data_IF_177908170218
#
_entry.id   IF_177908170218
#
_cell.length_a   1.000
_cell.length_b   1.000
_cell.length_c   1.000
_cell.angle_alpha   90.00
_cell.angle_beta   90.00
_cell.angle_gamma   90.00
#
_symmetry.space_group_name_H-M   'P 1'
#
loop_
_entity.id
_entity.type
_entity.pdbx_description
1 polymer ?
#
# COMPACT_ATOMS: atom_id res chain seq x y z
N UNK A 1 -5.58 17.39 -27.98
CA UNK A 1 -4.41 16.84 -29.02
C UNK A 1 -3.09 15.90 -27.57
N UNK A 2 -4.03 14.40 -27.95
CA UNK A 2 -3.20 13.30 -27.38
C UNK A 2 -2.29 12.91 -28.50
N UNK A 3 -0.82 13.47 -28.71
CA UNK A 3 0.42 12.74 -28.95
C UNK A 3 0.71 10.96 -28.68
N UNK A 4 0.38 9.78 -29.30
CA UNK A 4 0.87 8.79 -28.85
C UNK A 4 1.99 8.07 -29.35
N UNK A 5 3.28 8.22 -28.53
CA UNK A 5 4.32 7.52 -29.02
C UNK A 5 4.44 6.05 -28.66
N UNK A 6 4.00 5.72 -29.51
CA UNK A 6 4.16 3.68 -30.23
C UNK A 6 5.88 3.76 -29.72
N UNK A 7 6.37 2.77 -29.22
CA UNK A 7 7.82 2.25 -28.28
C UNK A 7 7.61 0.86 -28.49
N UNK A 8 7.73 0.13 -30.22
CA UNK A 8 7.76 -0.91 -30.27
C UNK A 8 9.55 -1.48 -29.83
N UNK A 9 9.71 -2.29 -28.57
CA UNK A 9 11.10 -2.64 -28.39
C UNK A 9 10.44 -4.14 -27.71
N UNK A 10 11.04 -4.97 -27.79
CA UNK A 10 10.85 -6.85 -27.59
C UNK A 10 10.88 -7.44 -26.56
N UNK A 11 9.68 -8.24 -26.47
CA UNK A 11 8.90 -8.71 -25.40
C UNK A 11 9.56 -10.08 -25.10
N UNK A 12 11.04 -10.65 -25.07
CA UNK A 12 12.06 -11.45 -24.92
C UNK A 12 12.82 -11.27 -24.14
N UNK A 13 12.94 -11.67 -23.44
CA UNK A 13 14.74 -11.38 -21.90
C UNK A 13 13.92 -10.74 -21.29
N UNK A 14 13.09 -10.73 -20.44
CA UNK A 14 13.23 -9.59 -19.12
C UNK A 14 13.53 -10.81 -18.61
N UNK A 15 14.78 -11.06 -18.30
CA UNK A 15 15.61 -12.13 -16.89
C UNK A 15 15.07 -11.92 -15.93
N UNK A 16 14.25 -12.83 -15.24
CA UNK A 16 14.01 -12.57 -13.68
C UNK A 16 15.28 -12.04 -12.75
N UNK A 17 15.32 -10.75 -12.31
CA UNK A 17 16.04 -9.73 -11.57
C UNK A 17 15.18 -10.37 -10.27
N UNK A 18 15.68 -11.13 -9.81
CA UNK A 18 15.28 -11.86 -8.26
C UNK A 18 15.40 -10.36 -7.38
N UNK A 19 14.86 -9.94 -6.59
CA UNK A 19 14.01 -9.07 -5.47
C UNK A 19 15.60 -9.22 -4.60
N UNK A 20 16.33 -8.06 -3.95
CA UNK A 20 17.35 -7.71 -3.25
C UNK A 20 17.14 -8.52 -1.92
N UNK A 21 15.46 -8.67 -1.57
CA UNK A 21 15.70 -9.35 -0.40
C UNK A 21 15.28 -10.62 -0.17
N UNK A 22 15.89 -11.55 0.70
CA UNK A 22 16.10 -12.72 1.13
C UNK A 22 15.31 -13.57 2.13
N UNK A 23 14.76 -14.67 1.78
CA UNK A 23 14.01 -15.58 2.58
C UNK A 23 14.25 -15.16 4.22
N UNK A 24 15.68 -14.99 4.45
CA UNK A 24 15.99 -14.36 6.01
C UNK A 24 14.95 -13.47 6.64
N UNK A 25 14.90 -12.33 5.74
CA UNK A 25 14.41 -11.46 6.09
C UNK A 25 12.59 -11.39 6.42
N UNK A 26 11.93 -12.06 5.66
CA UNK A 26 10.64 -12.56 5.86
C UNK A 26 10.65 -13.31 6.82
N UNK A 27 11.55 -14.36 7.61
CA UNK A 27 11.74 -15.30 9.00
C UNK A 27 11.24 -13.83 10.27
N UNK A 28 11.68 -12.92 10.39
CA UNK A 28 11.74 -12.27 10.92
C UNK A 28 9.86 -11.19 11.01
N UNK A 29 9.68 -11.63 10.34
CA UNK A 29 8.07 -10.82 10.00
C UNK A 29 6.98 -12.27 10.13
N UNK A 30 7.56 -13.45 10.06
CA UNK A 30 6.97 -14.70 10.76
C UNK A 30 7.00 -14.53 11.80
N UNK A 31 8.10 -14.60 12.35
CA UNK A 31 8.25 -14.58 14.07
C UNK A 31 7.33 -13.77 14.48
N UNK A 32 7.26 -12.43 13.86
CA UNK A 32 5.95 -11.48 14.02
C UNK A 32 4.55 -12.05 14.35
N UNK A 33 4.07 -12.47 13.19
CA UNK A 33 3.03 -13.11 13.04
C UNK A 33 2.50 -13.92 14.24
N UNK A 34 3.67 -15.03 14.47
CA UNK A 34 3.37 -15.82 15.74
C UNK A 34 3.56 -15.25 17.06
N UNK A 35 4.26 -14.08 16.82
CA UNK A 35 3.92 -13.28 17.90
C UNK A 35 2.92 -12.83 18.57
N UNK A 36 2.20 -11.89 17.60
CA UNK A 36 0.87 -11.88 17.50
C UNK A 36 -0.16 -12.48 17.61
N UNK A 37 -0.01 -13.35 16.97
CA UNK A 37 -1.40 -14.90 17.36
C UNK A 37 -1.25 -15.25 18.69
N UNK A 38 -0.18 -15.53 19.32
CA UNK A 38 0.00 -15.72 20.42
C UNK A 38 -0.70 -14.87 21.70
N UNK A 39 -0.71 -13.33 21.16
CA UNK A 39 -1.46 -12.52 22.24
C UNK A 39 -2.66 -12.72 22.08
N UNK A 40 -3.30 -12.76 20.74
CA UNK A 40 -4.23 -12.65 21.11
C UNK A 40 -4.92 -14.19 20.77
N UNK A 41 -4.63 -15.06 20.98
CA UNK A 41 -4.71 -16.36 21.68
C UNK A 41 -5.24 -16.43 22.82
N UNK A 42 -4.52 -15.41 23.73
CA UNK A 42 -4.77 -15.30 25.44
C UNK A 42 -5.94 -13.99 25.07
N UNK A 43 -6.42 -13.48 24.30
CA UNK A 43 -7.27 -12.23 24.41
C UNK A 43 -8.80 -13.09 23.68
N UNK A 44 -8.60 -14.38 23.30
CA UNK A 44 -9.41 -14.77 22.23
C UNK A 44 -10.45 -16.08 22.64
N UNK A 45 -11.19 -15.82 23.68
CA UNK A 45 -12.22 -16.85 24.52
C UNK A 45 -13.51 -16.53 23.09
N UNK A 46 -13.31 -15.44 22.04
CA UNK A 46 -14.58 -15.08 21.60
C UNK A 46 -14.44 -14.57 20.21
N UNK A 47 -13.95 -14.83 19.45
CA UNK A 47 -13.66 -14.43 17.86
C UNK A 47 -12.89 -15.91 17.37
N UNK A 48 -13.95 -16.70 16.98
CA UNK A 48 -13.87 -17.84 15.99
C UNK A 48 -14.50 -17.71 14.75
N UNK A 49 -14.18 -17.83 13.75
CA UNK A 49 -14.73 -18.05 12.74
C UNK A 49 -14.71 -16.93 11.09
N UNK A 50 -14.04 -17.31 10.78
CA UNK A 50 -14.29 -16.66 8.71
C UNK A 50 -14.01 -15.49 8.59
N UNK A 51 -12.82 -15.31 7.81
CA UNK A 51 -13.14 -14.01 7.39
C UNK A 51 -14.16 -13.43 6.52
N UNK A 52 -14.57 -12.39 6.84
CA UNK A 52 -15.78 -11.42 6.66
C UNK A 52 -15.59 -11.55 4.68
N UNK A 53 -17.31 -12.08 4.17
CA UNK A 53 -17.22 -11.56 3.00
C UNK A 53 -17.83 -10.76 2.73
N UNK A 54 -16.81 -9.53 1.72
CA UNK A 54 -17.68 -8.01 1.65
C UNK A 54 -18.62 -7.99 -0.06
N UNK A 55 -18.12 -8.83 -0.57
CA UNK A 55 -18.26 -8.87 -2.03
C UNK A 55 -18.59 -10.02 -2.52
N UNK A 56 -18.92 -10.53 -3.19
CA UNK A 56 -18.91 -11.90 -4.45
C UNK A 56 -18.92 -10.91 -5.93
N UNK A 57 -17.98 -11.64 -6.92
CA UNK A 57 -18.04 -11.06 -7.88
C UNK A 57 -18.76 -12.30 -9.34
N UNK A 58 -19.26 -12.51 -10.11
CA UNK A 58 -19.53 -12.70 -11.16
C UNK A 58 -18.88 -13.78 -11.58
N UNK A 59 -18.12 -13.11 -11.92
CA UNK A 59 -16.41 -13.67 -12.06
C UNK A 59 -15.62 -15.09 -11.43
N UNK A 60 -16.45 -15.14 -10.47
CA UNK A 60 -16.10 -16.19 -9.43
C UNK A 60 -14.48 -15.84 -8.25
N UNK A 61 -14.43 -14.91 -8.07
CA UNK A 61 -14.24 -14.19 -7.05
C UNK A 61 -14.79 -13.68 -5.66
N UNK A 62 -13.95 -13.88 -4.40
CA UNK A 62 -14.99 -13.09 -3.46
C UNK A 62 -13.81 -12.38 -2.62
N UNK A 63 -14.31 -10.74 -2.42
CA UNK A 63 -13.54 -9.51 -1.37
C UNK A 63 -13.42 -9.87 0.13
N UNK A 64 -12.26 -10.41 0.66
CA UNK A 64 -12.78 -11.02 1.75
C UNK A 64 -11.55 -10.10 3.08
N UNK A 65 -11.65 -9.88 4.62
CA UNK A 65 -11.02 -9.22 5.04
C UNK A 65 -9.71 -10.13 5.20
N UNK A 66 -7.99 -9.08 5.07
CA UNK A 66 -7.46 -9.75 5.59
C UNK A 66 -6.83 -10.58 6.67
N UNK A 67 -6.68 -11.13 6.98
CA UNK A 67 -6.39 -12.09 8.03
C UNK A 67 -5.03 -12.28 8.65
N UNK A 68 -4.75 -11.97 9.61
CA UNK A 68 -3.20 -12.50 10.35
C UNK A 68 -2.64 -13.58 9.56
N UNK A 69 -3.50 -15.09 9.01
CA UNK A 69 -3.19 -15.87 8.79
C UNK A 69 -2.60 -15.86 7.11
N UNK A 70 -2.75 -14.92 6.73
CA UNK A 70 -2.59 -14.88 5.20
C UNK A 70 -1.61 -13.65 5.21
N UNK A 71 -1.35 -13.39 6.15
CA UNK A 71 -0.41 -11.70 6.13
C UNK A 71 1.38 -12.20 5.29
N UNK A 72 1.46 -13.02 5.50
CA UNK A 72 2.90 -13.67 4.63
C UNK A 72 2.56 -13.67 3.48
N UNK A 73 1.40 -14.60 3.28
CA UNK A 73 1.45 -14.71 1.38
C UNK A 73 0.88 -13.50 0.91
N UNK A 74 0.20 -12.47 1.49
CA UNK A 74 0.08 -11.10 1.19
C UNK A 74 1.36 -10.24 0.65
N UNK A 75 2.20 -10.70 1.92
CA UNK A 75 3.76 -9.35 1.74
C UNK A 75 4.16 -10.38 0.46
N UNK A 76 4.34 -11.48 0.05
CA UNK A 76 5.28 -12.75 -1.10
C UNK A 76 4.00 -11.73 -2.39
N UNK A 77 2.99 -11.46 -2.07
CA UNK A 77 2.27 -11.28 -3.33
C UNK A 77 2.59 -9.85 -3.67
N UNK A 78 2.97 -8.65 -2.57
CA UNK A 78 2.94 -7.63 -3.03
C UNK A 78 4.38 -7.36 -3.04
N UNK A 79 5.21 -7.70 -3.15
CA UNK A 79 6.98 -8.76 -3.51
C UNK A 79 6.58 -8.39 -4.40
N UNK A 80 5.75 -9.66 -5.02
CA UNK A 80 6.12 -10.00 -6.36
C UNK A 80 5.27 -9.58 -7.43
N UNK A 81 3.98 -9.21 -7.22
CA UNK A 81 3.24 -8.13 -8.56
C UNK A 81 2.88 -6.68 -8.06
N UNK A 82 3.05 -6.68 -6.68
CA UNK A 82 3.40 -4.63 -6.62
C UNK A 82 4.30 -4.04 -7.04
N UNK A 83 5.93 -4.34 -6.29
CA UNK A 83 6.95 -3.95 -6.62
C UNK A 83 7.91 -4.34 -7.63
N UNK A 84 7.04 -4.88 -8.47
CA UNK A 84 7.81 -5.09 -10.35
C UNK A 84 7.26 -4.27 -10.85
N UNK A 85 5.92 -3.65 -10.63
CA UNK A 85 4.65 -3.04 -11.34
C UNK A 85 4.45 -1.68 -11.35
N UNK A 86 4.53 -1.17 -9.55
CA UNK A 86 4.61 -0.06 -9.39
C UNK A 86 5.37 0.99 -10.55
N UNK A 87 5.07 1.82 -10.51
CA UNK A 87 6.41 2.93 -11.60
C UNK A 87 6.71 3.60 -10.64
N UNK A 88 6.64 4.13 -9.71
CA UNK A 88 7.40 4.76 -9.02
C UNK A 88 8.92 3.82 -8.62
N UNK A 89 8.52 2.67 -8.06
CA UNK A 89 9.40 1.61 -7.46
C UNK A 89 10.28 1.31 -8.99
N UNK A 90 9.74 0.93 -10.20
CA UNK A 90 10.20 0.46 -11.30
C UNK A 90 11.14 1.87 -11.73
N UNK A 91 10.95 3.08 -11.90
CA UNK A 91 11.28 4.28 -12.12
C UNK A 91 13.15 4.63 -11.51
N UNK A 92 13.14 4.07 -9.70
CA UNK A 92 14.17 4.34 -8.88
C UNK A 92 14.85 3.01 -8.61
N UNK A 93 14.59 2.37 -9.43
CA UNK A 93 15.15 0.77 -9.08
C UNK A 93 15.02 0.37 -7.57
N UNK A 94 13.85 0.66 -6.85
CA UNK A 94 13.53 0.21 -5.28
C UNK A 94 13.85 -0.79 -4.71
N UNK A 95 13.44 -1.92 -6.00
CA UNK A 95 13.63 -3.67 -5.87
C UNK A 95 15.15 -3.74 -5.68
N UNK A 96 15.82 -3.10 -6.38
CA UNK A 96 17.81 -3.79 -6.36
C UNK A 96 17.78 -3.05 -4.96
N UNK A 97 17.89 -1.82 -4.26
CA UNK A 97 17.78 -1.45 -2.88
C UNK A 97 17.22 -2.75 -1.54
N UNK A 98 18.33 -3.60 -1.44
CA UNK A 98 17.69 -4.14 -0.12
C UNK A 98 17.08 -3.49 1.06
N UNK A 99 17.83 -2.59 1.15
CA UNK A 99 17.95 -1.88 2.36
C UNK A 99 16.11 -1.11 2.48
N UNK A 100 16.48 -0.68 1.42
CA UNK A 100 15.11 -0.21 1.17
C UNK A 100 13.67 -1.12 0.89
N UNK A 101 14.18 -2.61 0.15
CA UNK A 101 13.17 -3.47 0.16
C UNK A 101 12.68 -3.58 1.52
N UNK A 102 13.54 -3.74 2.20
CA UNK A 102 13.36 -4.46 3.97
C UNK A 102 12.22 -3.26 4.50
N UNK A 103 12.57 -2.04 4.46
CA UNK A 103 11.98 -1.25 5.34
C UNK A 103 10.80 -1.10 4.77
N UNK A 104 10.51 -1.20 3.21
CA UNK A 104 9.41 -0.85 2.79
C UNK A 104 8.06 -2.32 2.81
N UNK A 105 8.78 -3.41 2.84
CA UNK A 105 8.30 -4.56 3.52
C UNK A 105 7.52 -4.42 4.69
N UNK A 106 8.26 -3.68 5.85
CA UNK A 106 8.33 -3.81 7.19
C UNK A 106 7.23 -2.65 7.20
N UNK A 107 6.63 -2.12 6.47
CA UNK A 107 6.15 -0.93 6.80
C UNK A 107 4.67 -1.30 6.11
N UNK A 108 4.55 -2.16 4.73
CA UNK A 108 3.07 -3.07 4.27
C UNK A 108 3.23 -3.53 5.17
N UNK A 109 3.82 -4.51 6.00
CA UNK A 109 3.10 -5.58 7.33
C UNK A 109 2.63 -4.56 8.52
N UNK A 110 3.22 -3.38 8.77
CA UNK A 110 2.90 -2.36 9.56
C UNK A 110 1.61 -1.93 9.71
N UNK A 111 1.16 -1.65 8.41
CA UNK A 111 0.02 -1.04 8.13
C UNK A 111 -1.59 -2.43 8.14
N UNK A 112 -0.86 -3.16 7.40
CA UNK A 112 -1.71 -4.52 7.62
C UNK A 112 -2.46 -5.12 9.03
N UNK A 113 -1.32 -4.70 9.78
CA UNK A 113 -1.64 -5.10 11.34
C UNK A 113 -3.66 -4.02 11.76
N UNK A 114 -3.23 -3.23 11.29
CA UNK A 114 -4.70 -2.07 11.52
C UNK A 114 -6.22 -3.25 10.80
N UNK A 115 -5.58 -4.22 10.59
CA UNK A 115 -6.93 -5.19 10.13
C UNK A 115 -7.73 -4.62 9.32
N UNK A 116 -7.41 -3.54 8.57
CA UNK A 116 -8.85 -2.44 7.84
C UNK A 116 -8.26 -3.41 6.12
N UNK A 117 -6.87 -4.06 5.64
CA UNK A 117 -6.79 -4.40 4.64
C UNK A 117 -7.89 -5.42 4.15
N UNK A 118 -7.64 -6.08 2.73
CA UNK A 118 -8.58 -6.98 1.57
C UNK A 118 -7.65 -7.44 0.96
N UNK A 119 -8.67 -9.06 0.76
CA UNK A 119 -7.99 -9.98 0.00
C UNK A 119 -9.19 -9.95 -0.94
N UNK A 120 -8.39 -10.26 -2.54
CA UNK A 120 -9.40 -10.97 -3.28
C UNK A 120 -9.07 -12.70 -3.95
N UNK A 121 -9.59 -13.52 -3.49
CA UNK A 121 -9.80 -14.57 -3.89
C UNK A 121 -10.54 -15.50 -4.65
N UNK A 122 -10.19 -16.19 -5.63
CA UNK A 122 -11.11 -17.04 -6.67
C UNK A 122 -11.26 -18.11 -5.87
N UNK A 123 -12.45 -18.28 -5.95
CA UNK A 123 -13.77 -19.21 -5.53
C UNK A 123 -13.72 -20.47 -6.57
N UNK A 124 -13.64 -21.79 -5.32
CA UNK A 124 -13.16 -22.68 -5.76
C UNK A 124 -11.70 -23.14 -5.90
N UNK A 125 -10.67 -22.36 -5.53
CA UNK A 125 -9.38 -22.09 -5.48
C UNK A 125 -8.78 -21.94 -4.37
N UNK A 126 -9.50 -20.60 -3.93
CA UNK A 126 -9.23 -20.04 -2.57
C UNK A 126 -7.95 -19.17 -2.92
N UNK A 127 -7.35 -19.18 -4.23
CA UNK A 127 -6.11 -18.56 -4.29
C UNK A 127 -6.35 -17.13 -4.19
N UNK A 128 -4.98 -16.36 -3.69
CA UNK A 128 -5.16 -15.07 -3.39
C UNK A 128 -4.85 -14.35 -5.38
N UNK A 129 -5.75 -13.56 -5.62
CA UNK A 129 -5.74 -12.96 -6.74
C UNK A 129 -5.20 -11.23 -7.22
N UNK A 130 -6.05 -10.37 -5.47
CA UNK A 130 -5.70 -9.45 -5.59
C UNK A 130 -5.51 -8.82 -4.00
N UNK A 131 -4.65 -7.85 -3.75
CA UNK A 131 -4.64 -7.09 -2.20
C UNK A 131 -4.77 -5.65 -2.42
N UNK A 132 -5.72 -5.15 -1.34
CA UNK A 132 -5.57 -4.06 -1.03
C UNK A 132 -5.08 -4.05 0.48
N UNK A 133 -3.68 -2.55 0.55
CA UNK A 133 -3.45 -2.69 1.68
C UNK A 133 -3.46 -1.09 1.93
N UNK A 134 -4.63 -1.05 3.58
CA UNK A 134 -4.71 -0.11 3.95
C UNK A 134 -4.32 0.12 5.28
N UNK A 135 -4.17 1.63 5.44
CA UNK A 135 -4.07 1.81 7.10
C UNK A 135 -5.00 3.36 7.71
N UNK A 136 -4.85 2.83 8.63
CA UNK A 136 -6.21 4.31 9.85
C UNK A 136 -4.72 5.18 10.44
N UNK A 137 -5.46 6.45 9.94
CA UNK A 137 -4.80 7.48 10.77
C UNK A 137 -5.70 8.52 11.41
N UNK A 138 -5.26 8.57 12.88
CA UNK A 138 -5.79 9.86 13.42
C UNK A 138 -5.29 10.61 13.56
N UNK A 139 -6.28 11.95 13.94
CA UNK A 139 -5.92 13.43 14.15
C UNK A 139 -4.39 13.55 15.13
N UNK A 140 -4.39 12.79 15.72
CA UNK A 140 -3.23 12.60 17.09
C UNK A 140 -1.92 12.59 16.37
N UNK A 141 -1.80 11.58 15.20
CA UNK A 141 -0.72 11.13 14.66
C UNK A 141 -0.43 12.05 13.65
N UNK A 142 -1.68 12.88 13.02
CA UNK A 142 -0.64 14.26 12.30
C UNK A 142 -0.18 15.20 12.97
N UNK A 143 -0.59 15.58 14.09
CA UNK A 143 -0.14 17.05 15.08
C UNK A 143 1.54 16.39 15.40
N UNK A 144 1.57 15.45 15.99
CA UNK A 144 3.08 14.96 15.84
C UNK A 144 3.92 15.41 14.70
N UNK A 145 3.35 14.87 13.49
CA UNK A 145 4.22 15.15 12.27
C UNK A 145 3.97 16.74 11.86
N UNK A 146 2.93 17.44 11.99
CA UNK A 146 3.23 18.59 11.67
C UNK A 146 4.44 19.84 12.97
N UNK A 147 4.07 19.38 13.98
CA UNK A 147 4.93 19.93 15.01
C UNK A 147 6.27 19.38 14.21
N UNK A 148 6.98 18.50 14.13
CA UNK A 148 8.49 18.12 13.77
C UNK A 148 8.37 18.58 12.89
N UNK A 149 7.61 18.79 12.01
CA UNK A 149 7.61 18.79 10.12
C UNK A 149 8.46 20.30 10.53
N UNK A 150 7.87 21.31 10.85
CA UNK A 150 8.02 22.58 11.40
C UNK A 150 9.24 22.77 12.18
N UNK A 151 9.33 22.43 13.06
CA UNK A 151 10.63 22.37 13.77
C UNK A 151 12.01 21.64 12.90
N UNK A 152 11.72 21.11 11.84
CA UNK A 152 12.64 20.08 11.43
C UNK A 152 12.83 20.45 9.90
N UNK A 153 12.86 21.41 8.95
CA UNK A 153 13.41 21.55 7.53
C UNK A 153 14.74 21.01 7.22
N UNK A 154 15.01 20.03 8.56
CA UNK A 154 16.69 19.58 7.86
C UNK A 154 16.63 17.88 8.08
N UNK A 155 15.30 17.08 9.06
CA UNK A 155 15.14 15.78 9.19
C UNK A 155 14.11 15.26 8.75
N UNK A 156 14.36 13.74 7.95
CA UNK A 156 12.87 13.77 7.13
C UNK A 156 12.28 12.67 8.85
N UNK A 157 11.15 12.26 8.77
CA UNK A 157 10.16 11.55 8.79
C UNK A 157 10.11 11.16 10.02
N UNK A 158 8.88 10.97 10.86
CA UNK A 158 8.04 10.50 11.98
C UNK A 158 8.82 10.09 12.76
N UNK A 159 8.85 10.34 14.12
CA UNK A 159 8.86 9.69 15.76
C UNK A 159 8.31 8.68 15.40
N UNK A 160 8.36 7.65 15.10
CA UNK A 160 8.81 6.05 15.92
C UNK A 160 10.16 5.64 14.72
N UNK A 161 10.83 6.04 14.13
CA UNK A 161 12.43 5.59 13.19
C UNK A 161 13.07 5.63 14.60
N UNK A 162 13.34 6.65 15.39
CA UNK A 162 14.58 6.85 15.85
C UNK A 162 15.26 5.70 16.17
N UNK A 163 14.97 4.15 16.74
CA UNK A 163 15.87 3.34 16.79
C UNK A 163 16.49 2.90 15.53
N UNK A 164 15.40 2.98 14.40
CA UNK A 164 16.35 2.46 12.89
C UNK A 164 16.19 3.01 12.04
N UNK A 165 16.56 4.50 12.46
CA UNK A 165 16.90 5.69 11.50
C UNK A 165 18.11 5.70 10.86
N UNK A 166 19.40 5.02 11.14
CA UNK A 166 20.59 5.36 10.62
C UNK A 166 20.87 4.85 9.28
N UNK A 167 19.55 4.45 8.51
CA UNK A 167 19.59 3.62 7.05
C UNK A 167 18.30 3.40 6.64
N UNK A 168 17.92 4.17 6.37
CA UNK A 168 16.62 4.51 5.37
C UNK A 168 17.47 4.65 3.81
N UNK A 169 17.18 3.55 3.00
CA UNK A 169 17.91 3.27 1.52
C UNK A 169 17.47 4.35 1.05
N UNK A 170 18.14 5.11 -0.07
CA UNK A 170 18.52 5.95 -0.98
C UNK A 170 16.98 6.06 -1.77
N UNK A 171 16.55 4.87 -2.13
CA UNK A 171 15.54 4.75 -3.14
C UNK A 171 14.02 5.11 -2.54
N UNK A 172 14.15 4.47 -1.49
CA UNK A 172 12.88 4.52 -0.70
C UNK A 172 12.64 5.70 -0.32
N UNK A 173 13.79 6.53 0.34
CA UNK A 173 13.88 8.11 0.62
C UNK A 173 13.40 8.69 -0.36
N UNK A 174 13.45 8.68 -1.51
CA UNK A 174 13.02 9.74 -2.47
C UNK A 174 11.50 9.48 -2.87
N UNK A 175 10.68 8.12 -2.85
CA UNK A 175 9.70 8.26 -3.18
C UNK A 175 8.92 8.54 -2.06
N UNK A 176 9.36 8.27 -0.89
CA UNK A 176 8.48 9.24 0.76
C UNK A 176 8.66 10.58 0.76
N UNK A 177 9.49 10.93 -0.21
CA UNK A 177 9.92 12.53 -0.05
C UNK A 177 8.73 12.96 -1.36
N UNK A 178 8.83 12.34 -2.30
CA UNK A 178 7.54 12.71 -3.34
C UNK A 178 6.34 12.40 -2.68
N UNK A 179 5.68 11.48 -2.36
CA UNK A 179 4.78 11.02 -1.99
C UNK A 179 3.97 11.99 -0.52
N UNK A 180 5.52 12.64 0.10
CA UNK A 180 4.78 13.22 1.27
C UNK A 180 4.66 14.35 0.64
N UNK A 181 5.41 15.48 -0.54
CA UNK A 181 5.00 16.23 -0.97
C UNK A 181 3.74 16.27 -1.53
N UNK A 182 3.39 15.32 -2.57
CA UNK A 182 2.02 15.18 -2.63
C UNK A 182 1.09 15.18 -1.47
N UNK A 183 1.17 14.26 -0.48
CA UNK A 183 -0.23 14.84 0.20
C UNK A 183 -0.14 16.18 1.33
N UNK A 184 0.81 16.48 1.11
CA UNK A 184 1.14 18.31 1.81
C UNK A 184 0.37 19.08 0.80
N UNK A 185 0.47 19.31 -0.37
CA UNK A 185 0.33 19.85 -1.66
C UNK A 185 -1.14 19.53 -2.04
N UNK A 186 -1.43 18.17 -1.70
CA UNK A 186 -3.41 17.50 -1.90
C UNK A 186 -4.10 18.51 -0.06
N UNK A 187 -3.67 19.69 0.49
CA UNK A 187 -4.04 19.65 1.56
C UNK A 187 -5.11 18.49 2.45
N UNK A 188 -4.76 17.38 2.74
CA UNK A 188 -5.04 16.19 2.89
C UNK A 188 -5.26 16.73 4.54
N UNK A 189 -4.71 17.43 5.35
CA UNK A 189 -4.64 17.68 6.94
C UNK A 189 -6.16 18.51 7.06
N UNK A 190 -6.59 19.25 6.20
CA UNK A 190 -8.35 20.20 6.46
C UNK A 190 -9.00 19.05 6.44
N UNK A 191 -8.77 18.17 5.16
CA UNK A 191 -10.07 16.45 5.11
C UNK A 191 -9.71 15.90 6.46
N UNK A 192 -8.82 15.95 7.31
CA UNK A 192 -8.23 15.10 8.30
C UNK A 192 -8.88 15.25 9.86
N UNK A 193 -8.93 17.37 9.52
CA UNK A 193 -9.43 18.02 10.22
C UNK A 193 -10.78 17.01 11.44
N UNK A 194 -11.59 16.62 10.76
CA UNK A 194 -12.87 15.26 10.96
C UNK A 194 -12.37 14.09 11.18
N UNK A 195 -12.49 13.83 12.52
CA UNK A 195 -12.92 12.38 12.74
C UNK A 195 -11.88 11.19 12.38
N UNK A 196 -10.91 11.50 11.73
CA UNK A 196 -10.10 9.81 11.50
C UNK A 196 -10.08 9.77 9.79
N UNK A 197 -8.95 9.08 9.46
CA UNK A 197 -8.93 9.12 8.17
C UNK A 197 -8.50 7.49 7.77
N UNK A 198 -9.13 6.97 6.82
CA UNK A 198 -8.70 5.93 5.86
C UNK A 198 -7.57 5.87 4.70
N UNK A 199 -6.66 5.49 4.94
CA UNK A 199 -5.79 5.47 3.97
C UNK A 199 -5.11 4.22 2.99
N UNK A 200 -5.63 4.54 1.57
CA UNK A 200 -4.75 3.30 0.71
C UNK A 200 -3.50 3.21 0.28
N UNK A 201 -2.75 2.21 1.04
CA UNK A 201 -1.07 2.14 0.45
C UNK A 201 -0.58 1.43 -0.56
N UNK A 202 -1.38 0.16 -1.11
CA UNK A 202 -1.17 -0.33 -2.02
C UNK A 202 -2.90 -0.93 -2.63
N UNK A 203 -2.74 -1.08 -3.90
CA UNK A 203 -4.04 -1.85 -4.77
C UNK A 203 -3.39 -2.60 -5.47
N UNK A 204 -3.45 -4.05 -5.59
CA UNK A 204 -2.78 -4.86 -6.92
C UNK A 204 -3.42 -6.13 -7.25
N UNK A 205 -3.82 -6.36 -8.10
CA UNK A 205 -4.12 -7.28 -8.70
C UNK A 205 -3.09 -7.79 -10.10
N UNK A 206 -3.31 -9.30 -9.77
CA UNK A 206 -2.21 -10.03 -10.30
C UNK A 206 -2.94 -10.01 -11.88
N UNK A 207 -1.79 -9.79 -12.60
CA UNK A 207 -1.88 -9.78 -14.16
C UNK A 207 -3.26 -10.68 -14.92
N UNK A 208 -3.05 -11.73 -14.60
CA UNK A 208 -3.86 -12.84 -15.35
C UNK A 208 -5.40 -12.69 -14.80
N UNK A 209 -5.44 -12.00 -13.73
CA UNK A 209 -6.78 -11.86 -13.44
C UNK A 209 -7.69 -10.09 -13.43
N UNK A 210 -6.69 -9.11 -14.07
CA UNK A 210 -6.61 -8.33 -14.66
C UNK A 210 -7.89 -8.15 -15.38
N UNK A 211 -9.05 -6.70 -15.34
CA UNK A 211 -9.73 -6.53 -16.03
C UNK A 211 -11.55 -7.24 -15.95
N UNK A 212 -10.87 -7.70 -14.28
CA UNK A 212 -12.47 -8.64 -13.92
C UNK A 212 -12.79 -8.17 -13.25
N UNK A 213 -13.20 -6.63 -12.63
CA UNK A 213 -13.27 -6.10 -11.76
C UNK A 213 -12.91 -5.79 -10.18
N UNK A 214 -11.70 -6.51 -10.09
CA UNK A 214 -11.46 -7.13 -8.89
C UNK A 214 -10.67 -5.70 -8.50
N UNK A 215 -10.07 -5.01 -8.35
CA UNK A 215 -9.69 -3.75 -8.15
C UNK A 215 -10.29 -3.19 -7.67
N UNK A 216 -11.64 -2.37 -8.42
CA UNK A 216 -12.71 -1.91 -7.88
C UNK A 216 -13.82 -2.25 -7.21
N UNK A 217 -13.56 -3.65 -6.78
CA UNK A 217 -14.01 -4.46 -5.67
C UNK A 217 -13.03 -4.37 -4.38
N UNK A 218 -11.85 -4.25 -4.49
CA UNK A 218 -10.97 -3.83 -3.72
C UNK A 218 -11.68 -3.05 -2.79
N UNK A 219 -11.33 -1.47 -3.08
CA UNK A 219 -11.29 -0.25 -3.62
C UNK A 219 -13.29 0.21 -2.73
N UNK A 220 -13.71 -0.53 -3.48
CA UNK A 220 -15.68 -0.32 -2.83
C UNK A 220 -15.53 -0.96 -1.66
N UNK A 221 -15.48 -2.50 -1.20
CA UNK A 221 -15.11 -2.85 0.01
C UNK A 221 -14.27 -2.44 1.00
N UNK A 222 -13.25 -1.62 0.55
CA UNK A 222 -12.11 -0.71 1.63
C UNK A 222 -13.31 0.50 1.98
N UNK A 223 -14.14 1.35 1.11
CA UNK A 223 -14.68 2.35 1.20
C UNK A 223 -16.17 2.14 2.37
N UNK A 224 -16.47 1.17 1.83
CA UNK A 224 -17.63 0.37 2.72
C UNK A 224 -17.74 0.21 4.05
N UNK A 225 -16.21 -0.08 4.59
CA UNK A 225 -15.64 -0.62 5.96
C UNK A 225 -15.58 0.58 6.44
N UNK A 226 -14.05 1.77 5.40
CA UNK A 226 -13.88 3.22 5.97
C UNK A 226 -15.15 3.95 6.68
N UNK A 227 -16.03 3.40 5.98
CA UNK A 227 -17.66 4.82 6.38
C UNK A 227 -17.81 4.13 8.35
N UNK A 228 -17.48 3.30 8.50
CA UNK A 228 -17.99 3.13 9.87
C UNK A 228 -16.98 3.64 10.71
N UNK A 229 -15.41 3.24 10.35
CA UNK A 229 -14.55 3.83 10.96
C UNK A 229 -13.72 4.90 10.78
N UNK A 230 -14.23 5.74 9.68
CA UNK A 230 -13.45 7.13 9.74
C UNK A 230 -14.44 8.12 8.70
N UNK A 231 -14.00 9.03 8.89
CA UNK A 231 -14.54 10.40 8.05
C UNK A 231 -14.39 10.27 6.47
N UNK A 232 -13.49 10.02 6.39
CA UNK A 232 -12.72 10.16 5.06
C UNK A 232 -11.95 9.09 4.92
N UNK A 233 -12.29 8.48 3.57
CA UNK A 233 -11.17 7.71 2.69
C UNK A 233 -10.31 8.18 1.41
N UNK A 234 -8.58 8.10 1.51
CA UNK A 234 -7.86 8.64 0.48
C UNK A 234 -6.94 7.66 0.54
N UNK A 235 -6.44 7.60 -0.50
CA UNK A 235 -5.13 7.26 -1.60
C UNK A 235 -4.15 7.74 -2.32
N UNK A 236 -2.87 7.51 -2.52
CA UNK A 236 -2.12 7.58 -3.84
C UNK A 236 -1.86 6.71 -4.60
N UNK A 237 -2.62 7.00 -5.94
CA UNK A 237 -3.07 6.33 -6.91
C UNK A 237 -1.70 7.03 -8.36
N UNK A 238 -0.62 6.12 -8.67
CA UNK A 238 0.10 6.10 -9.12
C UNK A 238 0.30 5.62 -10.68
N UNK A 239 -0.32 4.34 -10.32
CA UNK A 239 -0.46 3.29 -11.93
C UNK A 239 -1.84 3.93 -12.65
N UNK A 240 -1.41 3.59 -13.63
CA UNK A 240 -2.80 4.10 -14.55
C UNK A 240 -3.64 3.39 -14.17
N UNK A 241 -4.20 1.84 -13.95
CA UNK A 241 -5.19 1.06 -13.56
C UNK A 241 -5.77 1.63 -12.24
N UNK A 242 -5.06 2.30 -11.19
CA UNK A 242 -4.84 2.55 -9.99
C UNK A 242 -5.71 3.73 -10.00
N UNK A 243 -5.17 4.22 -10.95
CA UNK A 243 -5.92 6.36 -11.41
C UNK A 243 -7.11 6.42 -11.92
N UNK A 244 -7.18 5.22 -12.95
CA UNK A 244 -8.74 4.86 -13.70
C UNK A 244 -9.49 4.38 -12.24
N UNK A 245 -9.41 3.43 -11.36
CA UNK A 245 -10.16 3.00 -10.71
C UNK A 245 -10.74 4.22 -9.42
N UNK A 246 -9.43 5.11 -9.39
CA UNK A 246 -9.80 6.53 -8.42
C UNK A 246 -10.73 7.44 -8.73
N UNK A 247 -10.54 7.29 -10.46
CA UNK A 247 -11.60 8.62 -11.01
C UNK A 247 -12.88 7.99 -10.99
N UNK A 248 -13.70 6.93 -10.88
CA UNK A 248 -14.79 6.65 -10.49
C UNK A 248 -15.53 6.98 -9.21
N UNK A 249 -14.52 6.95 -8.03
CA UNK A 249 -14.65 6.83 -6.66
C UNK A 249 -13.99 7.71 -5.98
N UNK A 250 -12.80 8.71 -6.12
CA UNK A 250 -12.76 9.88 -5.02
C UNK A 250 -12.69 10.51 -5.98
N UNK A 251 -12.56 12.00 -5.69
CA UNK A 251 -12.21 13.30 -5.62
C UNK A 251 -11.11 13.50 -6.09
N UNK A 252 -10.41 14.00 -7.13
CA UNK A 252 -8.97 13.97 -7.02
C UNK A 252 -8.86 15.57 -6.58
N UNK A 253 -7.97 15.19 -5.22
CA UNK A 253 -7.38 16.45 -4.47
C UNK A 253 -5.89 17.28 -5.48
N UNK A 254 -4.92 16.52 -6.16
CA UNK A 254 -4.27 17.13 -6.12
C UNK A 254 -3.42 15.89 -7.56
N UNK A 255 -2.64 16.12 -8.66
CA UNK A 255 -2.19 15.48 -9.18
C UNK A 255 -0.53 15.86 -9.94
N UNK A 256 0.03 15.45 -9.70
CA UNK A 256 1.74 16.11 -10.62
C UNK A 256 2.58 14.91 -11.41
N UNK A 257 3.22 15.53 -11.86
CA UNK A 257 4.20 14.55 -13.09
C UNK A 257 5.46 14.21 -13.05
N UNK A 258 6.77 13.30 -12.89
CA UNK A 258 7.43 13.12 -12.32
C UNK A 258 8.07 14.10 -12.91
N UNK A 259 8.26 14.74 -13.98
CA UNK A 259 8.99 16.12 -14.41
C UNK A 259 8.60 17.24 -13.90
N UNK A 260 7.83 17.27 -13.66
CA UNK A 260 7.01 18.81 -12.55
C UNK A 260 7.81 18.97 -11.14
N UNK A 261 7.87 17.37 -10.41
CA UNK A 261 8.02 17.23 -9.47
C UNK A 261 9.39 17.80 -9.50
N UNK A 262 10.29 17.38 -10.17
CA UNK A 262 11.84 17.48 -10.34
C UNK A 262 12.17 18.71 -10.59
N UNK A 263 11.16 19.26 -11.99
CA UNK A 263 11.52 21.16 -11.54
C UNK A 263 11.39 22.20 -10.41
N UNK A 264 10.50 21.23 -9.38
CA UNK A 264 10.07 22.01 -8.14
C UNK A 264 10.57 21.78 -6.81
N UNK A 265 12.57 21.64 -7.36
CA UNK A 265 13.25 21.42 -6.36
C UNK A 265 14.76 21.76 -7.04
N UNK A 266 14.41 22.16 -8.51
CA UNK A 266 15.76 22.85 -9.66
C UNK A 266 15.80 24.02 -9.34
#
# INVERSE_FOLDING_TARGET
>A
MFAKIQSTRDNSIEARRRSSIKESDFFSLNLRVLAIRKLQEKDDLYMADAPMVWQRLSAGYRIVDLRLNRFMQTLHFVLTYFCRTEPLFKAIGLSDDAVSMKIFMNGVFKHMESMISFCAVKEGTNDLVGVLVASMFEKSQWYIKKELYSIVKHVFVSIEIVEQQLTIGETLRQVMTLKGYVTAKAQTHEIMNVGGLVWIDILCVKPEHRNNGIGTALVRSCMTRASYLATACAGQFTSGAAQTIGTFRFVRCFAITTKRFASSFG
#
